data_IF_269095813397
#
_entry.id   IF_269095813397
#
_cell.length_a   1.000
_cell.length_b   1.000
_cell.length_c   1.000
_cell.angle_alpha   90.00
_cell.angle_beta   90.00
_cell.angle_gamma   90.00
#
_symmetry.space_group_name_H-M   'P 1'
#
loop_
_entity.id
_entity.type
_entity.pdbx_description
1 polymer ?
#
# COMPACT_ATOMS: atom_id res chain seq x y z
N UNK A 1 -55.71 -33.76 37.07
CA UNK A 1 -54.72 -32.68 36.17
C UNK A 1 -54.17 -32.17 36.00
N UNK A 2 -52.56 -32.17 35.64
CA UNK A 2 -51.39 -31.33 35.30
C UNK A 2 -50.05 -31.77 36.15
N UNK A 3 -49.68 -33.01 34.83
CA UNK A 3 -48.25 -32.89 35.10
C UNK A 3 -47.41 -31.54 34.46
N UNK A 4 -46.52 -30.83 35.32
CA UNK A 4 -45.42 -29.87 34.81
C UNK A 4 -44.18 -30.56 34.97
N UNK A 5 -43.80 -30.47 33.34
CA UNK A 5 -42.45 -31.18 33.14
C UNK A 5 -41.63 -29.66 33.07
N UNK A 6 -40.52 -29.68 33.95
CA UNK A 6 -40.05 -28.78 33.94
C UNK A 6 -38.35 -29.50 33.36
N UNK A 7 -38.20 -29.13 31.71
CA UNK A 7 -37.16 -29.20 31.26
C UNK A 7 -35.63 -29.40 31.92
N UNK A 8 -34.63 -29.93 32.15
CA UNK A 8 -32.86 -29.86 32.73
C UNK A 8 -33.05 -29.01 31.47
N UNK A 9 -31.89 -27.75 32.40
CA UNK A 9 -31.21 -27.07 31.16
C UNK A 9 -29.51 -27.73 31.11
N UNK A 10 -29.18 -28.16 29.98
CA UNK A 10 -27.70 -28.05 29.73
C UNK A 10 -27.32 -27.30 30.10
N UNK A 11 -26.13 -26.96 30.83
CA UNK A 11 -25.26 -25.91 31.40
C UNK A 11 -23.93 -26.12 30.28
N UNK A 12 -24.00 -25.38 29.10
CA UNK A 12 -23.09 -25.13 27.69
C UNK A 12 -22.09 -23.87 28.27
N UNK A 13 -21.18 -24.31 29.24
CA UNK A 13 -19.94 -23.42 28.99
C UNK A 13 -19.13 -23.85 28.00
N UNK A 14 -18.51 -22.29 27.02
CA UNK A 14 -18.25 -22.28 26.06
C UNK A 14 -16.52 -22.68 26.08
N UNK A 15 -16.00 -23.59 25.59
CA UNK A 15 -14.96 -23.50 24.65
C UNK A 15 -14.44 -22.31 24.17
N UNK A 16 -13.79 -21.15 24.96
CA UNK A 16 -13.00 -20.06 24.33
C UNK A 16 -11.86 -20.59 23.16
N UNK A 17 -12.44 -20.96 22.27
CA UNK A 17 -11.60 -21.05 20.94
C UNK A 17 -11.64 -19.12 20.84
N UNK A 18 -10.50 -18.93 20.82
CA UNK A 18 -10.01 -17.53 20.65
C UNK A 18 -9.34 -18.14 18.83
N UNK A 19 -10.54 -17.81 18.20
CA UNK A 19 -11.05 -17.15 17.19
C UNK A 19 -10.15 -16.33 16.71
N UNK A 20 -8.98 -16.39 16.09
CA UNK A 20 -8.25 -15.05 15.54
C UNK A 20 -8.88 -14.86 14.29
N UNK A 21 -9.48 -13.58 14.88
CA UNK A 21 -10.41 -13.35 13.68
C UNK A 21 -9.34 -12.56 12.80
N UNK A 22 -9.04 -13.32 11.49
CA UNK A 22 -7.94 -12.89 10.22
C UNK A 22 -8.96 -11.90 9.97
N UNK A 23 -9.63 -10.67 10.06
CA UNK A 23 -10.42 -9.79 9.04
C UNK A 23 -9.20 -9.96 7.86
N UNK A 24 -10.26 -10.42 6.77
CA UNK A 24 -9.71 -10.16 5.30
C UNK A 24 -9.22 -9.08 5.54
N UNK A 25 -7.80 -8.35 5.52
CA UNK A 25 -7.82 -7.03 5.52
C UNK A 25 -7.62 -6.69 3.85
N UNK A 26 -8.55 -5.73 3.59
CA UNK A 26 -9.12 -5.41 2.19
C UNK A 26 -7.74 -5.05 1.76
N UNK A 27 -7.83 -5.82 0.55
CA UNK A 27 -6.33 -5.02 0.00
C UNK A 27 -5.86 -4.10 0.07
N UNK A 28 -4.95 -4.12 0.00
CA UNK A 28 -4.03 -2.33 0.40
C UNK A 28 -3.99 -1.67 -1.01
N UNK A 29 -4.59 -1.21 -1.65
CA UNK A 29 -4.01 -0.49 -2.99
C UNK A 29 -2.93 -0.09 -2.74
N UNK A 30 -1.76 -0.25 -2.96
CA UNK A 30 -0.23 0.74 -2.94
C UNK A 30 -0.78 1.86 -4.27
N UNK A 31 -0.26 3.11 -3.76
CA UNK A 31 -0.18 3.86 -4.82
C UNK A 31 1.27 3.96 -4.96
N UNK A 32 1.65 4.18 -5.94
CA UNK A 32 2.72 4.67 -6.24
C UNK A 32 3.50 6.38 -6.22
N UNK A 33 4.46 6.97 -6.02
CA UNK A 33 4.47 8.78 -6.34
C UNK A 33 6.01 8.58 -6.72
N UNK A 34 6.16 9.63 -7.72
CA UNK A 34 7.41 10.12 -8.28
C UNK A 34 7.86 11.41 -7.10
N UNK A 35 9.20 11.16 -7.05
CA UNK A 35 9.82 11.85 -6.09
C UNK A 35 11.09 12.96 -6.39
N UNK A 36 11.29 14.05 -6.35
CA UNK A 36 12.72 14.38 -6.69
C UNK A 36 14.26 14.07 -6.12
N UNK A 37 14.85 14.54 -6.18
CA UNK A 37 16.44 14.54 -5.84
C UNK A 37 16.56 14.47 -4.12
N UNK A 38 15.75 14.94 -3.96
CA UNK A 38 15.54 15.58 -2.10
C UNK A 38 14.39 14.64 -1.53
N UNK A 39 14.24 13.80 -2.22
CA UNK A 39 12.82 12.70 -1.53
C UNK A 39 11.27 13.29 -1.14
N UNK A 40 11.41 14.86 -2.17
CA UNK A 40 10.09 15.24 -1.84
C UNK A 40 8.75 15.24 -3.25
N UNK A 41 7.85 15.23 -2.64
CA UNK A 41 7.04 14.49 -4.16
C UNK A 41 7.49 16.07 -5.53
N UNK A 42 7.60 15.17 -6.90
CA UNK A 42 8.20 15.70 -7.93
C UNK A 42 6.98 16.80 -8.42
N UNK A 43 7.70 18.01 -8.72
CA UNK A 43 7.28 19.43 -8.56
C UNK A 43 6.02 19.39 -9.65
N UNK A 44 6.40 18.23 -11.01
CA UNK A 44 5.90 18.00 -11.91
C UNK A 44 5.13 17.10 -11.99
N UNK A 45 5.48 16.05 -11.38
CA UNK A 45 5.30 14.50 -11.46
C UNK A 45 4.39 14.01 -10.04
N UNK A 46 3.85 15.20 -9.68
CA UNK A 46 3.06 14.63 -8.14
C UNK A 46 1.78 13.77 -8.19
N UNK A 47 1.85 13.23 -9.06
CA UNK A 47 0.84 12.07 -9.73
C UNK A 47 0.59 10.44 -8.70
N UNK A 48 -0.30 10.05 -8.32
CA UNK A 48 -0.45 8.68 -7.75
C UNK A 48 -0.48 7.63 -9.13
N UNK A 49 0.30 6.86 -9.24
CA UNK A 49 0.01 5.57 -9.87
C UNK A 49 -0.39 4.32 -9.40
N UNK A 50 -1.00 3.22 -9.74
CA UNK A 50 -1.17 2.19 -9.72
C UNK A 50 -0.28 1.09 -9.66
N UNK A 51 1.32 1.37 -10.38
CA UNK A 51 1.88 0.78 -10.35
C UNK A 51 2.98 1.54 -10.48
N UNK A 52 4.58 0.42 -10.15
CA UNK A 52 5.58 0.83 -9.84
C UNK A 52 6.20 0.84 -11.67
N UNK A 53 5.73 0.28 -12.78
CA UNK A 53 5.90 -0.04 -14.10
C UNK A 53 5.74 1.72 -14.75
N UNK A 54 4.27 2.05 -14.49
CA UNK A 54 3.36 2.85 -14.53
C UNK A 54 3.78 4.77 -14.65
N UNK A 55 4.47 4.78 -13.15
CA UNK A 55 5.38 5.12 -12.43
C UNK A 55 6.87 5.46 -13.08
N UNK A 56 7.28 4.58 -13.25
CA UNK A 56 8.78 4.80 -13.55
C UNK A 56 8.90 4.74 -15.41
N UNK A 57 8.56 4.40 -15.89
CA UNK A 57 7.70 4.21 -17.38
C UNK A 57 7.72 5.91 -17.81
N UNK A 58 6.54 7.01 -16.75
CA UNK A 58 6.43 8.05 -16.95
C UNK A 58 7.91 9.05 -16.23
N UNK A 59 8.55 8.40 -15.49
CA UNK A 59 9.99 9.27 -15.13
C UNK A 59 10.58 9.36 -16.35
N UNK A 60 11.01 8.02 -16.25
CA UNK A 60 11.89 8.15 -17.82
C UNK A 60 11.76 8.74 -19.25
N UNK A 61 10.23 8.80 -19.32
CA UNK A 61 9.82 9.88 -20.50
C UNK A 61 10.01 10.98 -20.48
N UNK A 62 9.66 11.67 -19.05
CA UNK A 62 9.34 13.29 -18.75
C UNK A 62 11.13 13.16 -19.23
N UNK A 63 12.11 12.83 -18.42
CA UNK A 63 13.46 12.72 -18.55
C UNK A 63 14.37 12.87 -19.57
N UNK A 64 14.15 11.56 -20.17
CA UNK A 64 14.17 12.22 -21.62
C UNK A 64 14.17 13.69 -22.47
N UNK A 65 12.83 13.81 -22.35
CA UNK A 65 12.35 14.60 -22.40
C UNK A 65 12.96 15.92 -22.45
N UNK A 66 13.39 15.83 -20.93
CA UNK A 66 13.79 17.71 -20.65
C UNK A 66 15.24 17.31 -20.68
N UNK A 67 16.69 16.22 -20.96
CA UNK A 67 17.95 16.11 -20.98
C UNK A 67 17.97 15.17 -22.16
N UNK A 68 17.23 15.19 -23.34
CA UNK A 68 17.97 14.16 -24.78
C UNK A 68 19.48 13.79 -24.56
N UNK A 69 19.74 12.47 -24.32
CA UNK A 69 21.16 12.09 -25.06
C UNK A 69 22.05 12.24 -23.69
N UNK A 70 21.39 12.21 -22.66
CA UNK A 70 22.29 12.17 -21.58
C UNK A 70 22.04 11.03 -20.75
N UNK A 71 23.63 10.09 -20.45
CA UNK A 71 23.42 8.56 -20.34
C UNK A 71 23.93 9.11 -18.60
N UNK A 72 22.37 8.81 -17.38
CA UNK A 72 22.62 8.84 -16.46
C UNK A 72 23.04 9.74 -15.30
N UNK A 73 22.18 9.73 -14.15
CA UNK A 73 21.05 9.25 -13.79
C UNK A 73 20.29 9.97 -13.34
N UNK A 74 18.79 9.09 -13.38
CA UNK A 74 17.40 9.64 -13.07
C UNK A 74 16.89 10.89 -12.03
N UNK A 75 17.50 11.76 -11.96
CA UNK A 75 17.58 12.83 -10.29
C UNK A 75 15.64 12.69 -10.07
N UNK A 76 14.61 11.45 -10.52
CA UNK A 76 14.11 10.75 -9.94
C UNK A 76 13.56 9.81 -9.28
N UNK A 77 12.99 9.44 -7.91
CA UNK A 77 13.03 8.53 -7.31
C UNK A 77 11.44 8.25 -7.79
N UNK A 78 11.43 6.53 -6.90
CA UNK A 78 10.01 6.31 -6.73
C UNK A 78 9.90 5.74 -5.64
N UNK A 79 8.30 5.87 -5.24
CA UNK A 79 8.20 5.37 -3.26
C UNK A 79 6.42 5.02 -3.57
N UNK A 80 6.63 4.40 -2.52
CA UNK A 80 5.32 3.32 -2.44
C UNK A 80 4.66 3.58 -1.49
N UNK A 81 3.48 3.46 -1.15
CA UNK A 81 1.69 3.69 -0.07
C UNK A 81 2.70 2.84 0.74
N UNK A 82 2.06 2.88 2.10
CA UNK A 82 2.44 1.98 2.89
C UNK A 82 0.57 1.61 3.84
N UNK A 83 0.51 0.74 3.93
CA UNK A 83 -0.97 0.52 5.00
C UNK A 83 -1.04 1.13 5.81
N UNK A 84 0.03 2.15 6.30
CA UNK A 84 -0.06 2.58 7.61
C UNK A 84 -0.10 4.59 7.13
N UNK A 85 -0.23 4.37 5.90
CA UNK A 85 -0.57 5.87 5.21
C UNK A 85 1.00 6.92 4.88
N UNK A 86 2.31 5.67 5.69
CA UNK A 86 3.20 6.37 5.72
C UNK A 86 3.93 5.99 3.80
N UNK A 87 5.34 6.47 3.09
CA UNK A 87 5.77 6.07 1.90
C UNK A 87 7.08 5.51 2.35
N UNK A 88 7.49 4.66 1.26
CA UNK A 88 8.40 3.78 1.35
C UNK A 88 9.44 4.20 0.24
N UNK A 89 10.75 4.33 -0.38
CA UNK A 89 11.85 4.47 -1.17
C UNK A 89 11.48 2.99 -2.06
N UNK A 90 11.54 2.91 -3.15
CA UNK A 90 11.76 1.98 -3.82
C UNK A 90 12.69 1.70 -5.38
N UNK A 91 12.87 3.10 -5.71
CA UNK A 91 13.88 3.51 -6.30
C UNK A 91 14.21 5.16 -5.68
N UNK A 92 15.78 4.83 -5.91
CA UNK A 92 16.27 6.20 -5.08
C UNK A 92 16.60 7.19 -6.31
N UNK A 93 16.40 8.28 -6.29
CA UNK A 93 17.31 9.34 -7.00
C UNK A 93 18.60 9.28 -7.06
N UNK A 94 19.04 9.38 -8.53
CA UNK A 94 20.53 8.98 -8.41
C UNK A 94 20.97 9.98 -8.25
N UNK A 95 21.99 10.14 -8.07
CA UNK A 95 23.23 11.25 -7.37
C UNK A 95 23.99 11.94 -8.38
#
# INVERSE_FOLDING_TARGET
MGILRKKVVPLSMASSTHVFSIRPSSPVIRSYRLVDQYGSPHPVLDDLYDSLESAWSEATLWWQAQAPGTPEPLGIGVEVSTSTGNWRTLRHPAC
#
